data_IF_871064997026
#
_entry.id   IF_871064997026
#
_cell.length_a   1.000
_cell.length_b   1.000
_cell.length_c   1.000
_cell.angle_alpha   90.00
_cell.angle_beta   90.00
_cell.angle_gamma   90.00
#
_symmetry.space_group_name_H-M   'P 1'
#
loop_
_entity.id
_entity.type
_entity.pdbx_description
1 polymer ?
#
# COMPACT_ATOMS: atom_id res chain seq x y z
N UNK A 1 -9.15 -26.75 4.49
CA UNK A 1 -10.48 -25.49 3.89
C UNK A 1 -10.02 -24.72 2.85
N UNK A 2 -11.44 -24.91 1.65
CA UNK A 2 -11.44 -24.69 0.59
C UNK A 2 -11.48 -23.20 0.49
N UNK A 3 -9.94 -22.80 -0.49
CA UNK A 3 -10.22 -21.92 -1.05
C UNK A 3 -10.85 -21.60 -2.24
N UNK A 4 -12.54 -20.35 -1.82
CA UNK A 4 -13.61 -20.50 -2.57
C UNK A 4 -12.99 -19.55 -4.21
N UNK A 5 -13.19 -19.62 -5.28
CA UNK A 5 -13.85 -19.13 -6.02
C UNK A 5 -12.73 -17.97 -6.74
N UNK A 6 -12.07 -18.31 -7.94
CA UNK A 6 -11.57 -17.68 -9.00
C UNK A 6 -12.91 -16.44 -8.88
N UNK A 7 -12.53 -15.67 -8.33
CA UNK A 7 -13.15 -14.19 -8.82
C UNK A 7 -13.37 -13.66 -9.94
N UNK A 8 -14.27 -14.08 -11.03
CA UNK A 8 -14.14 -13.17 -12.15
C UNK A 8 -14.72 -11.85 -12.39
N UNK A 9 -13.86 -10.96 -12.33
CA UNK A 9 -14.19 -9.12 -12.17
C UNK A 9 -14.76 -9.48 -13.39
N UNK A 10 -15.91 -8.34 -12.98
CA UNK A 10 -16.75 -8.19 -14.11
C UNK A 10 -15.71 -6.85 -14.60
N UNK A 11 -15.65 -6.21 -15.65
CA UNK A 11 -15.18 -5.15 -16.92
C UNK A 11 -14.89 -4.15 -16.00
N UNK A 12 -16.67 -3.86 -15.38
CA UNK A 12 -16.41 -2.64 -14.55
C UNK A 12 -15.67 -2.83 -12.69
N UNK A 13 -16.19 -4.06 -12.43
CA UNK A 13 -15.40 -3.91 -11.13
C UNK A 13 -13.67 -3.79 -11.21
N UNK A 14 -13.53 -4.69 -12.48
CA UNK A 14 -11.81 -4.45 -12.79
C UNK A 14 -11.50 -2.87 -12.83
N UNK A 15 -12.13 -1.84 -13.39
CA UNK A 15 -12.01 -0.88 -14.23
C UNK A 15 -11.71 0.06 -12.67
N UNK A 16 -13.19 -0.59 -11.73
CA UNK A 16 -13.15 0.13 -10.59
C UNK A 16 -12.03 -0.23 -9.25
N UNK A 17 -11.38 -1.63 -9.41
CA UNK A 17 -10.44 -1.68 -9.07
C UNK A 17 -8.96 -1.11 -9.10
N UNK A 18 -9.12 -1.07 -10.74
CA UNK A 18 -7.51 -0.47 -10.89
C UNK A 18 -7.92 0.99 -10.66
N UNK A 19 -9.22 1.53 -10.37
CA UNK A 19 -9.17 3.27 -10.26
C UNK A 19 -8.64 3.78 -8.58
N UNK A 20 -9.38 2.57 -7.76
CA UNK A 20 -9.37 2.54 -6.51
C UNK A 20 -7.38 2.23 -6.05
N UNK A 21 -7.34 1.26 -6.78
CA UNK A 21 -5.66 0.77 -6.58
C UNK A 21 -4.42 2.02 -7.01
N UNK A 22 -5.25 2.59 -7.95
CA UNK A 22 -4.11 3.84 -8.61
C UNK A 22 -4.52 4.99 -7.86
N UNK A 23 -5.63 4.91 -7.01
CA UNK A 23 -5.54 6.23 -5.54
C UNK A 23 -4.63 6.04 -4.38
N UNK A 24 -3.69 6.83 -4.51
CA UNK A 24 -2.52 6.98 -3.30
C UNK A 24 -3.27 7.01 -2.15
N UNK A 25 -4.62 7.13 -1.72
CA UNK A 25 -4.92 7.06 -0.23
C UNK A 25 -6.07 5.64 0.28
N UNK A 26 -6.02 5.08 -0.94
CA UNK A 26 -6.84 3.90 -0.74
C UNK A 26 -5.94 2.54 0.13
N UNK A 27 -6.10 2.04 1.18
CA UNK A 27 -5.61 1.17 1.80
C UNK A 27 -6.03 0.01 0.78
N UNK A 28 -4.61 -0.99 1.16
CA UNK A 28 -5.20 -2.27 0.62
C UNK A 28 -6.43 -3.32 0.56
N UNK A 29 -6.24 -2.80 2.30
CA UNK A 29 -7.69 -3.49 3.24
C UNK A 29 -8.58 -3.24 2.79
N UNK A 30 -8.96 -2.35 2.08
CA UNK A 30 -10.30 -1.61 1.76
C UNK A 30 -10.75 -2.37 0.71
N UNK A 31 -9.56 -2.24 -0.38
CA UNK A 31 -9.97 -3.49 -1.41
C UNK A 31 -10.21 -4.31 -1.91
N UNK A 32 -9.48 -5.03 -0.54
CA UNK A 32 -9.72 -6.23 0.28
C UNK A 32 -11.26 -6.38 0.93
N UNK A 33 -11.68 -5.80 1.34
CA UNK A 33 -13.40 -5.81 2.00
C UNK A 33 -13.88 -5.64 0.72
N UNK A 34 -13.65 -5.12 0.08
CA UNK A 34 -14.92 -4.42 -1.51
C UNK A 34 -14.90 -5.86 -2.75
N UNK A 35 -13.42 -5.77 -2.88
CA UNK A 35 -13.27 -6.52 -3.49
C UNK A 35 -12.83 -8.36 -3.25
N UNK A 36 -12.38 -8.64 -1.82
CA UNK A 36 -11.34 -10.05 -1.41
C UNK A 36 -10.69 -10.37 -2.34
N UNK A 37 -10.10 -9.01 -2.96
CA UNK A 37 -8.84 -9.20 -3.68
C UNK A 37 -7.20 -8.38 -2.46
N UNK A 38 -6.55 -9.77 -1.81
CA UNK A 38 -5.82 -8.90 -1.04
C UNK A 38 -4.94 -8.46 -1.88
N UNK A 39 -3.08 -7.59 -1.19
CA UNK A 39 -2.70 -6.89 -2.01
C UNK A 39 -1.41 -7.72 -2.77
N UNK A 40 -1.06 -8.40 -2.78
CA UNK A 40 -0.70 -9.57 -4.10
C UNK A 40 -1.27 -9.94 -5.21
N UNK A 41 -2.49 -10.08 -4.90
CA UNK A 41 -3.65 -9.88 -6.20
C UNK A 41 -3.86 -8.88 -6.71
N UNK A 42 -3.79 -7.70 -5.89
CA UNK A 42 -4.09 -5.93 -6.65
C UNK A 42 -2.98 -6.29 -7.42
N UNK A 43 -1.84 -5.83 -7.17
CA UNK A 43 0.17 -6.15 -7.99
C UNK A 43 -0.22 -6.76 -8.85
N UNK A 44 -0.94 -8.09 -8.68
CA UNK A 44 -1.37 -9.40 -9.97
C UNK A 44 -1.32 -7.97 -11.25
N UNK A 45 -2.88 -7.71 -10.69
CA UNK A 45 -3.99 -7.14 -11.42
C UNK A 45 -3.66 -6.19 -12.17
N UNK A 46 -3.06 -5.23 -11.36
CA UNK A 46 -2.02 -3.95 -11.76
C UNK A 46 -0.90 -3.92 -12.68
N UNK A 47 0.16 -5.37 -12.55
CA UNK A 47 0.80 -5.51 -13.65
C UNK A 47 0.40 -5.91 -15.15
N UNK A 48 -0.65 -7.16 -15.19
CA UNK A 48 -1.44 -7.20 -16.10
C UNK A 48 -2.10 -6.22 -16.95
N UNK A 49 -2.29 -5.24 -16.33
CA UNK A 49 -3.24 -4.19 -16.79
C UNK A 49 -2.30 -2.85 -17.46
N UNK A 50 -1.02 -2.71 -16.73
CA UNK A 50 -0.50 -1.54 -16.70
C UNK A 50 1.07 -1.72 -17.64
N UNK A 51 1.09 -0.61 -18.30
CA UNK A 51 2.23 -0.77 -19.20
C UNK A 51 3.44 -1.09 -17.91
N UNK A 52 4.61 -1.45 -18.10
CA UNK A 52 5.62 -1.66 -17.37
C UNK A 52 6.63 0.09 -16.49
N UNK A 53 6.69 0.45 -17.35
CA UNK A 53 6.57 2.04 -17.07
C UNK A 53 6.27 2.26 -16.03
N UNK A 54 4.48 2.78 -16.46
CA UNK A 54 3.06 2.72 -15.07
C UNK A 54 3.34 1.86 -14.09
N UNK A 55 3.24 0.75 -14.53
CA UNK A 55 3.71 -0.60 -12.84
C UNK A 55 4.46 0.04 -11.97
N UNK A 56 5.92 0.46 -12.59
CA UNK A 56 7.07 0.65 -11.27
C UNK A 56 6.73 2.14 -10.96
N UNK A 57 6.38 3.37 -11.65
CA UNK A 57 6.05 4.69 -10.99
C UNK A 57 4.44 4.29 -9.98
N UNK A 58 3.90 3.40 -10.07
CA UNK A 58 2.65 3.06 -9.06
C UNK A 58 3.42 2.15 -8.29
N UNK A 59 4.23 1.14 -8.37
CA UNK A 59 4.72 0.99 -7.64
C UNK A 59 5.71 1.18 -6.25
N UNK A 60 6.37 2.41 -6.78
CA UNK A 60 7.49 3.05 -6.47
C UNK A 60 6.44 4.33 -5.04
N UNK A 61 4.80 4.59 -5.42
CA UNK A 61 4.28 5.44 -4.45
C UNK A 61 3.35 4.19 -3.56
N UNK A 62 2.99 3.02 -4.01
CA UNK A 62 2.44 2.14 -3.08
C UNK A 62 3.44 1.30 -2.19
N UNK A 63 4.68 1.05 -2.91
CA UNK A 63 5.54 0.55 -1.64
C UNK A 63 6.27 1.46 -0.51
N UNK A 64 5.96 2.70 -0.89
CA UNK A 64 6.53 3.73 0.09
C UNK A 64 6.10 3.99 1.58
N UNK A 65 5.15 2.97 1.69
CA UNK A 65 4.38 2.74 2.56
C UNK A 65 5.14 1.54 4.12
N UNK A 66 5.97 1.30 3.52
CA UNK A 66 6.31 0.35 4.40
C UNK A 66 7.09 0.67 6.34
N UNK A 67 6.78 2.24 5.99
CA UNK A 67 6.62 2.54 7.86
C UNK A 67 5.80 2.82 8.35
N UNK A 68 4.91 1.70 8.44
CA UNK A 68 3.85 1.01 8.84
C UNK A 68 4.24 0.19 10.51
N UNK A 69 5.53 0.15 10.35
CA UNK A 69 5.98 -0.71 11.51
C UNK A 69 5.73 0.51 12.82
N UNK A 70 4.56 -0.13 13.08
CA UNK A 70 4.34 0.26 14.90
C UNK A 70 4.70 -0.77 15.82
N UNK A 71 6.52 -0.63 15.51
CA UNK A 71 7.50 -1.82 15.66
C UNK A 71 8.61 -1.02 16.38
N UNK A 72 9.14 -0.28 15.55
CA UNK A 72 10.42 0.23 16.49
C UNK A 72 10.16 1.76 17.19
N UNK A 73 9.54 1.74 17.91
CA UNK A 73 9.52 3.02 19.06
C UNK A 73 10.07 1.97 19.97
N UNK A 74 11.71 2.18 20.10
CA UNK A 74 12.52 1.46 21.07
C UNK A 74 12.28 1.81 22.32
N UNK A 75 11.79 1.35 23.49
CA UNK A 75 11.22 2.05 25.25
C UNK A 75 12.18 3.00 25.80
N UNK A 76 13.42 2.56 25.21
CA UNK A 76 15.04 3.66 25.90
C UNK A 76 14.87 5.23 24.91
N UNK A 77 14.12 5.47 24.25
CA UNK A 77 14.26 6.75 23.42
C UNK A 77 13.91 7.97 24.88
N UNK A 78 13.86 8.10 26.20
CA UNK A 78 13.81 9.41 26.30
C UNK A 78 14.59 10.79 26.04
N UNK A 79 14.65 10.63 24.99
CA UNK A 79 15.05 12.30 24.68
C UNK A 79 14.67 13.39 23.65
N UNK A 80 14.03 13.98 25.05
CA UNK A 80 12.82 15.02 24.55
C UNK A 80 13.29 16.35 24.11
N UNK A 81 14.86 16.29 23.64
CA UNK A 81 15.54 17.30 22.86
C UNK A 81 16.73 16.78 22.21
N UNK A 82 16.88 17.70 20.86
CA UNK A 82 18.21 17.49 20.18
C UNK A 82 19.11 18.02 20.13
N UNK A 83 20.22 17.84 20.53
CA UNK A 83 21.53 18.71 20.86
C UNK A 83 22.69 19.52 20.47
N UNK A 84 21.52 19.96 18.94
CA UNK A 84 21.73 21.10 18.66
C UNK A 84 21.12 22.16 18.79
N UNK A 85 19.84 22.18 19.80
CA UNK A 85 19.55 23.27 20.06
C UNK A 85 19.39 24.54 20.71
N UNK A 86 20.92 24.16 21.23
CA UNK A 86 21.64 25.46 21.94
C UNK A 86 22.77 26.00 20.92
N UNK A 87 22.51 27.29 21.03
CA UNK A 87 23.61 27.79 20.46
C UNK A 87 24.25 28.55 21.67
N UNK A 88 25.58 28.16 21.98
CA UNK A 88 26.55 28.97 22.76
C UNK A 88 26.50 30.42 22.62
N UNK A 89 26.41 31.03 23.83
CA UNK A 89 26.39 32.75 23.41
C UNK A 89 28.22 33.25 22.87
#
# INVERSE_FOLDING_TARGET
MGIPLQKTLTEAELSRLIEMAWEDRTPFDAIEQNFGFSEPQVIAVMRQELKRSSFNLWRKRVTGRATKHVALRSKLVTRAYCSTQYKPK
#
